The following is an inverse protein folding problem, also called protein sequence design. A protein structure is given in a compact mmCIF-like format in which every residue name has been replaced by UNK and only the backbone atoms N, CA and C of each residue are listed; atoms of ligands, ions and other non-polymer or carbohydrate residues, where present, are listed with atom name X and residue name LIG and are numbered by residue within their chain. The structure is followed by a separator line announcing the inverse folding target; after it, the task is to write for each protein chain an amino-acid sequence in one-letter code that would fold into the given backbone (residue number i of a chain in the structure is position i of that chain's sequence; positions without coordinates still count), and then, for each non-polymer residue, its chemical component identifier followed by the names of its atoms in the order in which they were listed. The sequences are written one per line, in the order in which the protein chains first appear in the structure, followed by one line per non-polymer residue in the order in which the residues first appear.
data_IF_279593212073
#
_entry.id   IF_279593212073
#
_cell.length_a   1.000
_cell.length_b   1.000
_cell.length_c   1.000
_cell.angle_alpha   90.00
_cell.angle_beta   90.00
_cell.angle_gamma   90.00
#
_symmetry.space_group_name_H-M   'P 1'
#
loop_
_entity.id
_entity.type
_entity.pdbx_description
1 polymer ?
#
# COMPACT_ATOMS: atom_id res chain seq x y z
N UNK A 1 -10.72 -11.51 -17.74
CA UNK A 1 -10.67 -11.36 -16.49
C UNK A 1 -10.12 -12.91 -16.01
N UNK A 2 -10.53 -12.86 -14.24
CA UNK A 2 -9.44 -13.51 -13.35
C UNK A 2 -8.58 -14.74 -13.67
N UNK A 3 -7.26 -14.23 -14.25
CA UNK A 3 -6.71 -15.00 -15.04
C UNK A 3 -5.61 -15.41 -14.76
N UNK A 4 -5.03 -14.01 -13.47
CA UNK A 4 -3.94 -14.63 -12.65
C UNK A 4 -3.98 -15.37 -11.21
N UNK A 5 -3.42 -15.79 -11.09
CA UNK A 5 -3.27 -16.96 -9.69
C UNK A 5 -2.51 -15.91 -8.48
N UNK A 6 -1.76 -15.27 -8.93
CA UNK A 6 -0.90 -14.05 -8.10
C UNK A 6 -1.23 -12.30 -8.81
N UNK A 7 -1.26 -11.65 -8.34
CA UNK A 7 -0.78 -10.29 -8.37
C UNK A 7 0.35 -9.65 -7.43
N UNK A 8 1.20 -9.08 -8.03
CA UNK A 8 2.21 -8.39 -6.83
C UNK A 8 2.87 -7.19 -7.95
N UNK A 9 3.03 -6.09 -6.75
CA UNK A 9 3.72 -4.89 -7.27
C UNK A 9 4.67 -4.52 -6.34
N UNK A 10 5.67 -3.78 -6.77
CA UNK A 10 6.66 -3.51 -5.81
C UNK A 10 7.07 -2.39 -6.17
N UNK A 11 7.89 -1.39 -5.10
CA UNK A 11 7.66 -0.14 -5.48
C UNK A 11 6.83 1.10 -6.30
N UNK A 12 5.39 0.59 -6.53
CA UNK A 12 4.75 1.46 -7.28
C UNK A 12 3.02 1.42 -6.87
N UNK A 13 2.85 0.93 -6.05
CA UNK A 13 1.34 0.40 -5.65
C UNK A 13 0.27 1.68 -4.58
N UNK A 14 1.44 2.70 -4.59
CA UNK A 14 1.27 3.72 -3.60
C UNK A 14 0.92 5.02 -4.64
N UNK A 15 1.24 4.62 -6.15
CA UNK A 15 1.12 5.98 -6.96
C UNK A 15 -0.65 5.64 -7.24
N UNK A 16 -1.18 4.50 -7.41
CA UNK A 16 -2.45 4.15 -7.51
C UNK A 16 -3.42 3.49 -6.55
N UNK A 17 -2.79 2.99 -5.89
CA UNK A 17 -3.46 1.94 -4.88
C UNK A 17 -4.26 2.28 -3.84
N UNK A 18 -4.12 3.46 -3.60
CA UNK A 18 -4.61 4.58 -2.31
C UNK A 18 -6.20 4.87 -2.82
N UNK A 19 -6.26 4.50 -3.88
CA UNK A 19 -7.93 4.94 -4.51
C UNK A 19 -8.80 3.91 -4.06
N UNK A 20 -9.87 4.81 -3.48
CA UNK A 20 -10.73 3.11 -2.78
C UNK A 20 -11.73 2.57 -4.06
N UNK A 21 -11.64 3.06 -4.91
CA UNK A 21 -11.75 1.87 -6.13
C UNK A 21 -10.64 1.19 -6.67
N UNK A 22 -9.86 1.09 -6.47
CA UNK A 22 -8.16 0.54 -7.36
C UNK A 22 -8.64 -0.92 -6.83
N UNK A 23 -8.44 -1.03 -5.36
CA UNK A 23 -8.52 -2.54 -5.42
C UNK A 23 -9.69 -3.46 -5.64
N UNK A 24 -11.37 -3.01 -5.94
CA UNK A 24 -12.07 -3.84 -6.22
C UNK A 24 -11.96 -3.89 -8.20
N UNK A 25 -11.48 -2.57 -8.67
CA UNK A 25 -11.44 -2.98 -9.99
C UNK A 25 -9.73 -4.25 -10.18
N UNK A 26 -8.90 -3.67 -9.99
CA UNK A 26 -7.03 -4.72 -9.73
C UNK A 26 -8.09 -6.28 -9.37
N UNK A 27 -9.01 -6.63 -8.37
CA UNK A 27 -9.38 -7.93 -8.60
C UNK A 27 -10.33 -8.54 -9.92
N UNK A 28 -10.81 -7.57 -10.64
CA UNK A 28 -11.51 -8.88 -11.77
C UNK A 28 -9.75 -9.37 -12.38
N UNK A 29 -8.74 -9.17 -12.10
CA UNK A 29 -7.93 -10.10 -12.58
C UNK A 29 -7.71 -11.27 -11.88
N UNK A 30 -7.88 -11.08 -10.82
CA UNK A 30 -7.32 -11.90 -9.74
C UNK A 30 -8.30 -13.27 -10.09
N UNK A 31 -7.81 -14.33 -9.44
CA UNK A 31 -8.43 -15.71 -9.76
C UNK A 31 -9.16 -15.81 -8.24
N UNK A 32 -10.44 -16.51 -7.94
CA UNK A 32 -11.18 -16.92 -6.89
C UNK A 32 -10.11 -17.74 -5.92
N UNK A 33 -9.72 -17.42 -4.92
CA UNK A 33 -8.43 -18.17 -4.06
C UNK A 33 -7.23 -17.48 -4.63
N UNK A 34 -6.91 -16.70 -5.18
CA UNK A 34 -5.51 -15.89 -5.08
C UNK A 34 -4.72 -14.90 -4.85
N UNK A 35 -3.63 -14.85 -4.53
CA UNK A 35 -2.96 -13.78 -3.64
C UNK A 35 -2.53 -12.47 -4.15
N UNK A 36 -2.88 -11.64 -3.65
CA UNK A 36 -2.44 -10.29 -3.84
C UNK A 36 -1.18 -10.11 -3.09
N UNK A 37 -0.07 -9.22 -3.50
CA UNK A 37 0.91 -8.82 -2.63
C UNK A 37 1.64 -7.66 -3.19
N UNK A 38 1.79 -6.42 -2.21
CA UNK A 38 2.58 -5.26 -2.53
C UNK A 38 3.47 -5.13 -1.46
N UNK A 39 4.74 -3.95 -1.88
CA UNK A 39 5.61 -3.43 -1.25
C UNK A 39 6.05 -2.21 -1.60
N UNK A 40 6.08 -1.37 -0.70
CA UNK A 40 6.12 0.22 -1.57
C UNK A 40 6.21 0.94 0.04
N UNK A 41 7.33 2.17 -0.25
CA UNK A 41 7.43 2.77 0.61
C UNK A 41 6.40 2.97 1.76
N UNK A 42 7.10 3.19 2.82
CA UNK A 42 5.24 3.48 4.00
C UNK A 42 6.23 4.52 5.05
N UNK A 43 5.56 5.53 5.39
CA UNK A 43 6.20 6.53 6.47
C UNK A 43 5.42 5.19 7.87
N UNK A 44 6.19 5.66 8.69
CA UNK A 44 5.78 5.29 10.60
C UNK A 44 5.24 5.84 11.17
N UNK A 45 4.38 7.00 10.68
CA UNK A 45 3.18 7.47 10.98
C UNK A 45 2.97 8.29 10.12
N UNK A 46 1.26 8.55 9.78
CA UNK A 46 0.39 9.27 8.99
C UNK A 46 0.87 10.60 8.70
N UNK A 47 1.31 11.14 7.23
CA UNK A 47 1.33 12.79 7.20
C UNK A 47 0.18 13.39 7.64
N UNK A 48 -0.82 12.82 7.56
CA UNK A 48 -2.32 13.19 8.27
C UNK A 48 -2.74 13.91 9.65
N UNK A 49 -1.87 12.88 10.45
CA UNK A 49 -1.43 13.04 11.90
C UNK A 49 -0.32 14.30 12.30
N UNK A 50 0.63 13.88 11.57
CA UNK A 50 1.86 14.78 11.74
C UNK A 50 1.50 16.14 11.01
N UNK A 51 0.19 16.43 10.09
CA UNK A 51 -0.02 18.04 9.56
C UNK A 51 0.81 18.71 8.30
N UNK A 52 2.37 17.83 8.04
CA UNK A 52 3.29 17.66 7.10
C UNK A 52 3.69 17.18 6.43
N UNK A 53 4.47 16.88 5.37
CA UNK A 53 5.67 15.97 5.15
C UNK A 53 6.80 16.43 6.29
N UNK A 54 7.10 15.72 6.58
CA UNK A 54 9.08 15.87 7.49
C UNK A 54 9.85 16.39 6.23
N UNK A 55 10.72 17.44 6.67
CA UNK A 55 11.38 18.33 5.72
C UNK A 55 12.39 17.47 4.99
N UNK A 56 13.12 16.66 5.73
CA UNK A 56 13.98 15.52 5.34
C UNK A 56 13.30 14.38 3.96
N UNK A 57 11.85 14.29 4.61
CA UNK A 57 11.31 13.51 3.59
C UNK A 57 11.15 14.18 2.38
N UNK A 58 10.64 15.45 2.31
CA UNK A 58 10.12 16.03 1.55
C UNK A 58 10.99 17.05 0.12
N UNK A 59 12.19 16.79 1.04
CA UNK A 59 13.81 17.37 0.35
C UNK A 59 14.15 16.13 -0.89
N UNK A 60 13.94 14.49 -0.75
CA UNK A 60 14.12 13.54 -1.07
C UNK A 60 12.57 12.91 -2.32
N UNK A 61 11.39 12.98 -1.78
CA UNK A 61 10.54 12.89 -2.51
C UNK A 61 8.95 13.56 -2.92
N UNK A 62 9.76 14.71 -1.95
CA UNK A 62 8.39 15.81 -2.22
C UNK A 62 6.88 15.32 -1.69
N UNK A 63 5.96 15.88 -2.39
CA UNK A 63 4.93 15.55 -2.56
C UNK A 63 4.25 14.10 -2.04
N UNK A 64 4.88 12.76 -2.99
CA UNK A 64 4.52 11.43 -3.41
C UNK A 64 4.74 11.40 -1.93
N UNK A 65 5.57 11.71 -0.72
CA UNK A 65 5.58 10.80 0.36
C UNK A 65 3.62 10.88 0.93
N UNK A 66 2.79 11.71 0.20
CA UNK A 66 1.32 11.80 0.79
C UNK A 66 0.96 10.43 0.37
N UNK A 67 1.29 9.65 -0.13
CA UNK A 67 0.77 8.16 -0.64
C UNK A 67 1.50 6.90 0.21
N UNK A 68 2.51 7.55 1.00
CA UNK A 68 3.23 6.46 1.54
C UNK A 68 2.64 6.03 3.25
N UNK A 69 1.52 5.12 3.29
CA UNK A 69 0.87 4.78 4.22
C UNK A 69 1.17 3.63 5.15
N UNK A 70 1.37 3.86 6.12
CA UNK A 70 1.70 2.98 7.23
C UNK A 70 1.25 1.62 6.96
N UNK A 71 1.69 0.65 7.42
CA UNK A 71 1.18 -0.83 7.16
C UNK A 71 0.01 -0.92 7.85
N UNK A 72 -1.15 0.08 9.11
CA UNK A 72 -2.31 -0.36 9.51
C UNK A 72 -2.73 0.47 8.78
N UNK A 73 -2.32 1.65 7.93
CA UNK A 73 -4.03 2.44 7.04
C UNK A 73 -3.93 1.05 5.71
N UNK A 74 -3.00 0.51 5.24
CA UNK A 74 -3.53 -0.28 4.54
C UNK A 74 -3.79 -1.12 4.55
N UNK A 75 -3.91 -2.05 6.02
CA UNK A 75 -4.40 -2.95 6.69
C UNK A 75 -6.19 -2.38 6.55
N UNK A 76 -6.47 -1.74 7.15
CA UNK A 76 -7.56 -0.76 7.29
C UNK A 76 -8.65 -0.96 5.46
N UNK A 77 -7.77 -0.03 4.92
CA UNK A 77 -7.96 0.12 3.47
C UNK A 77 -8.53 -1.14 2.99
N UNK A 78 -8.06 -2.19 3.02
CA UNK A 78 -8.26 -3.55 2.16
C UNK A 78 -8.98 -4.07 3.13
N UNK A 79 -8.77 -4.38 4.36
CA UNK A 79 -10.30 -5.20 5.12
C UNK A 79 -11.44 -4.61 5.27
N UNK A 80 -11.60 -3.28 5.30
CA UNK A 80 -13.28 -2.46 5.27
C UNK A 80 -13.86 -2.92 4.14
N UNK A 81 -13.43 -3.24 3.09
CA UNK A 81 -14.11 -3.77 1.84
C UNK A 81 -14.63 -4.90 1.93
N UNK A 82 -14.23 -5.78 2.84
CA UNK A 82 -14.35 -7.31 3.15
C UNK A 82 -14.24 -7.96 1.27
N UNK A 83 -13.77 -7.26 0.55
CA UNK A 83 -13.42 -8.41 -0.94
C UNK A 83 -12.06 -8.94 -0.59
N UNK A 84 -10.68 -9.02 0.36
CA UNK A 84 -9.93 -9.75 0.64
C UNK A 84 -9.75 -9.91 2.17
N UNK A 85 -8.79 -10.91 2.02
CA UNK A 85 -8.56 -11.29 3.68
C UNK A 85 -7.04 -11.09 3.96
N UNK A 86 -6.68 -9.37 4.27
CA UNK A 86 -5.67 -9.12 4.75
C UNK A 86 -4.94 -10.24 5.87
N UNK A 87 -4.00 -11.22 5.00
CA UNK A 87 -2.74 -11.84 5.94
C UNK A 87 -1.41 -11.37 6.80
N UNK A 88 -1.45 -10.04 6.29
CA UNK A 88 0.10 -9.69 6.94
C UNK A 88 -0.10 -8.32 5.77
N UNK A 89 0.58 -7.29 7.20
CA UNK A 89 0.68 -5.83 6.95
C UNK A 89 1.51 -5.11 7.89
N UNK A 90 2.93 -5.28 7.77
CA UNK A 90 3.65 -4.88 8.67
C UNK A 90 4.95 -4.03 7.32
N UNK A 91 5.90 -3.20 8.50
CA UNK A 91 6.92 -2.24 7.99
C UNK A 91 7.83 -3.96 7.87
N UNK A 92 8.64 -3.68 6.29
CA UNK A 92 9.90 -4.16 6.58
C UNK A 92 11.34 -4.27 7.87
N UNK A 93 11.71 -5.55 9.16
CA UNK A 93 12.46 -4.96 9.51
C UNK A 93 13.39 -4.44 8.93
N UNK A 94 14.35 -3.41 9.37
CA UNK A 94 15.72 -2.62 9.36
C UNK A 94 15.86 -2.25 7.91
N UNK A 95 14.63 -1.93 7.52
CA UNK A 95 14.79 -1.47 5.62
C UNK A 95 15.44 -0.18 5.21
N UNK A 96 15.82 0.51 6.56
CA UNK A 96 16.59 1.50 6.86
C UNK A 96 18.30 1.78 6.97
N UNK A 97 18.75 0.40 7.27
CA UNK A 97 19.98 -0.02 7.63
C UNK A 97 20.23 -0.38 6.37
N UNK A 98 20.96 -0.12 5.42
CA UNK A 98 21.49 -0.57 4.08
C UNK A 98 23.22 -0.21 4.25
#
# INVERSE_FOLDING_TARGET
EQSFDAIVSVDAFEYFGTADTYLPYLLRFLRPGGQLGMATPAMTREIRELGMIPSHIKEVVGWEAIAWHTAEWWRFHWDITELVKVTSARLQPDAWQD
#
